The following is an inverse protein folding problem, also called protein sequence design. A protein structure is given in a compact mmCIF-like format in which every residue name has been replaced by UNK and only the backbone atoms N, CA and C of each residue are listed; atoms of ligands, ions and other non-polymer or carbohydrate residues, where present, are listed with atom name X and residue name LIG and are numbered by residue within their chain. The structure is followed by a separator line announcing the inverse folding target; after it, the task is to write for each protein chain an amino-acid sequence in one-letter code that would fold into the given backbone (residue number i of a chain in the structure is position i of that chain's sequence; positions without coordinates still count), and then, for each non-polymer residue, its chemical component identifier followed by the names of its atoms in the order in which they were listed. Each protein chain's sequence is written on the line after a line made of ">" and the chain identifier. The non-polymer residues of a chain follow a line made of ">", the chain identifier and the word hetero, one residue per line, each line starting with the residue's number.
data_IF_383643180041
#
_entry.id   IF_383643180041
#
_cell.length_a   1.000
_cell.length_b   1.000
_cell.length_c   1.000
_cell.angle_alpha   90.00
_cell.angle_beta   90.00
_cell.angle_gamma   90.00
#
_symmetry.space_group_name_H-M   'P 1'
#
loop_
_entity.id
_entity.type
_entity.pdbx_description
1 polymer ?
2 non-polymer ?
3 water ?
#
# COMPACT_ATOMS: atom_id res chain seq x y z
N UNK A 3 9.76 17.51 17.85
CA UNK A 3 11.01 18.26 17.52
C UNK A 3 12.00 17.34 16.83
N UNK A 4 11.84 16.03 17.00
CA UNK A 4 12.68 15.10 16.24
C UNK A 4 12.23 15.02 14.74
N UNK A 5 10.90 15.10 14.55
CA UNK A 5 10.18 15.29 13.27
C UNK A 5 10.34 14.06 12.36
N UNK A 21 20.74 11.81 11.21
CA UNK A 21 21.00 10.84 12.33
C UNK A 21 21.12 9.40 11.82
N UNK A 22 22.05 8.61 12.37
CA UNK A 22 22.37 7.30 11.77
C UNK A 22 21.33 6.18 11.89
N UNK A 23 20.48 6.20 12.93
CA UNK A 23 19.47 5.17 13.09
C UNK A 23 18.13 5.73 12.69
N UNK A 24 17.18 4.84 12.32
CA UNK A 24 15.88 5.37 12.00
C UNK A 24 15.17 5.96 13.22
N UNK A 25 14.35 6.95 12.94
CA UNK A 25 13.39 7.45 13.87
C UNK A 25 12.00 6.84 13.64
N UNK A 26 11.48 6.12 14.64
CA UNK A 26 10.12 5.61 14.63
C UNK A 26 9.18 6.48 15.53
N UNK A 27 8.07 7.00 14.96
CA UNK A 27 7.15 7.94 15.61
C UNK A 27 5.77 7.33 15.94
N UNK A 28 5.38 6.24 15.25
CA UNK A 28 4.12 5.62 15.57
C UNK A 28 3.74 4.45 14.64
N UNK A 29 2.60 3.83 14.93
CA UNK A 29 2.02 2.80 14.11
C UNK A 29 0.67 3.39 13.77
N UNK A 30 0.47 3.64 12.47
CA UNK A 30 -0.77 4.20 11.96
C UNK A 30 -1.60 3.03 11.40
N UNK A 31 -2.93 3.11 11.52
CA UNK A 31 -3.78 1.95 11.16
C UNK A 31 -5.08 2.45 10.49
N UNK A 32 -5.45 1.85 9.36
CA UNK A 32 -6.51 2.47 8.58
C UNK A 32 -7.43 1.39 8.03
N UNK A 33 -8.70 1.56 8.37
CA UNK A 33 -9.73 0.59 8.10
C UNK A 33 -10.66 1.08 7.01
N UNK A 34 -10.38 2.27 6.50
CA UNK A 34 -11.31 2.94 5.60
C UNK A 34 -11.02 2.83 4.10
N UNK A 35 -9.97 2.09 3.71
CA UNK A 35 -9.54 2.00 2.31
C UNK A 35 -10.02 0.74 1.55
N UNK A 36 -10.07 0.80 0.21
CA UNK A 36 -10.23 -0.43 -0.59
C UNK A 36 -9.00 -0.46 -1.54
N UNK A 37 -8.63 -1.65 -2.07
CA UNK A 37 -7.54 -1.85 -3.02
C UNK A 37 -8.12 -2.16 -4.42
N UNK A 38 -7.76 -1.36 -5.43
CA UNK A 38 -8.14 -1.63 -6.82
C UNK A 38 -6.89 -2.12 -7.58
N UNK A 39 -6.95 -3.29 -8.25
CA UNK A 39 -5.83 -3.74 -9.09
C UNK A 39 -6.32 -3.83 -10.56
N UNK A 40 -5.59 -3.12 -11.44
CA UNK A 40 -5.72 -3.15 -12.84
C UNK A 40 -4.77 -4.24 -13.34
N UNK A 41 -5.38 -5.33 -13.82
CA UNK A 41 -4.68 -6.54 -14.19
C UNK A 41 -4.50 -6.65 -15.69
N UNK A 42 -3.27 -6.93 -16.11
CA UNK A 42 -2.98 -7.13 -17.53
C UNK A 42 -2.88 -5.86 -18.36
N UNK A 43 -2.23 -4.83 -17.80
CA UNK A 43 -2.10 -3.54 -18.51
C UNK A 43 -0.97 -3.67 -19.51
N UNK A 44 -1.16 -3.25 -20.79
CA UNK A 44 0.06 -3.27 -21.57
C UNK A 44 1.24 -2.50 -20.91
N UNK A 45 2.40 -3.13 -20.93
CA UNK A 45 3.60 -2.60 -20.36
C UNK A 45 4.41 -1.74 -21.37
N UNK A 46 3.78 -0.72 -21.91
CA UNK A 46 4.40 0.18 -22.86
C UNK A 46 4.02 1.62 -22.51
N UNK A 47 4.79 2.63 -23.01
CA UNK A 47 4.58 3.96 -22.52
C UNK A 47 3.16 4.49 -22.66
N UNK A 48 2.73 5.22 -21.62
CA UNK A 48 1.43 5.88 -21.58
C UNK A 48 0.27 5.12 -20.98
N UNK A 49 0.44 3.86 -20.64
CA UNK A 49 -0.64 3.14 -19.96
C UNK A 49 -0.86 3.51 -18.48
N UNK A 50 0.22 3.70 -17.73
CA UNK A 50 0.02 4.21 -16.30
C UNK A 50 -0.74 5.54 -16.33
N UNK A 51 -0.33 6.40 -17.27
CA UNK A 51 -1.00 7.66 -17.50
C UNK A 51 -2.49 7.52 -17.74
N UNK A 52 -2.88 6.58 -18.61
CA UNK A 52 -4.33 6.44 -18.89
C UNK A 52 -5.07 6.13 -17.60
N UNK A 53 -4.54 5.17 -16.83
CA UNK A 53 -5.18 4.72 -15.60
C UNK A 53 -5.28 5.91 -14.64
N UNK A 54 -4.16 6.61 -14.39
CA UNK A 54 -4.23 7.67 -13.38
C UNK A 54 -5.01 8.92 -13.76
N UNK A 55 -5.01 9.29 -15.04
CA UNK A 55 -5.84 10.39 -15.53
C UNK A 55 -7.33 10.06 -15.42
N UNK A 56 -7.70 8.82 -15.77
CA UNK A 56 -9.09 8.38 -15.63
C UNK A 56 -9.55 8.49 -14.21
N UNK A 57 -8.74 7.99 -13.28
CA UNK A 57 -9.09 8.06 -11.87
C UNK A 57 -9.16 9.53 -11.37
N UNK A 58 -8.20 10.34 -11.81
CA UNK A 58 -8.18 11.77 -11.46
C UNK A 58 -9.40 12.49 -12.10
N UNK A 59 -9.77 12.10 -13.35
CA UNK A 59 -10.91 12.71 -14.04
C UNK A 59 -12.21 12.49 -13.30
N UNK A 60 -12.30 11.33 -12.65
CA UNK A 60 -13.46 11.03 -11.83
C UNK A 60 -13.32 11.59 -10.41
N UNK A 61 -12.31 12.44 -10.18
CA UNK A 61 -12.18 13.16 -8.89
C UNK A 61 -12.00 12.18 -7.68
N UNK A 62 -11.38 11.03 -7.95
CA UNK A 62 -11.10 10.02 -6.93
C UNK A 62 -9.71 10.25 -6.33
N UNK A 63 -9.66 10.29 -5.01
CA UNK A 63 -8.37 10.52 -4.34
C UNK A 63 -7.59 9.24 -4.04
N UNK A 64 -6.51 8.98 -4.75
CA UNK A 64 -5.77 7.76 -4.40
C UNK A 64 -4.66 7.92 -3.33
N UNK A 65 -4.49 6.90 -2.50
CA UNK A 65 -3.44 6.82 -1.54
C UNK A 65 -2.20 6.00 -2.05
N UNK A 66 -2.09 4.69 -1.73
CA UNK A 66 -0.89 3.99 -2.14
C UNK A 66 -1.04 3.67 -3.62
N UNK A 67 0.07 3.66 -4.36
CA UNK A 67 0.10 3.09 -5.70
C UNK A 67 1.28 2.14 -5.86
N UNK A 68 1.07 0.96 -6.49
CA UNK A 68 2.19 0.04 -6.61
C UNK A 68 2.21 -0.59 -7.96
N UNK A 69 3.37 -0.69 -8.62
CA UNK A 69 3.40 -1.47 -9.86
C UNK A 69 4.72 -2.15 -9.82
N UNK A 70 4.72 -3.50 -9.82
CA UNK A 70 5.95 -4.26 -9.65
C UNK A 70 6.34 -4.77 -11.06
N UNK A 71 7.37 -5.60 -11.11
CA UNK A 71 7.80 -6.44 -12.28
C UNK A 71 6.67 -7.00 -13.14
N UNK A 72 6.87 -7.00 -14.46
CA UNK A 72 5.84 -7.49 -15.45
C UNK A 72 5.95 -8.98 -15.89
N UNK A 73 4.87 -9.53 -16.49
CA UNK A 73 4.84 -10.98 -16.92
C UNK A 73 5.98 -11.36 -17.88
N UNK A 76 8.33 -5.01 -20.41
CA UNK A 76 7.82 -5.61 -21.64
C UNK A 76 6.62 -6.52 -21.32
N UNK A 77 5.70 -6.64 -22.29
CA UNK A 77 4.49 -7.51 -22.15
C UNK A 77 3.29 -6.83 -21.50
N UNK A 78 2.79 -7.43 -20.42
CA UNK A 78 1.70 -6.86 -19.63
C UNK A 78 2.03 -6.86 -18.14
N UNK A 79 1.44 -5.90 -17.40
CA UNK A 79 1.72 -5.85 -15.98
C UNK A 79 0.48 -5.40 -15.20
N UNK A 80 0.58 -5.36 -13.85
CA UNK A 80 -0.51 -4.93 -13.01
C UNK A 80 -0.14 -3.62 -12.25
N UNK A 81 -1.17 -2.83 -11.95
CA UNK A 81 -1.12 -1.59 -11.16
C UNK A 81 -2.18 -1.64 -10.11
N UNK A 82 -1.74 -1.55 -8.85
CA UNK A 82 -2.65 -1.51 -7.72
C UNK A 82 -2.61 -0.13 -7.09
N UNK A 83 -3.75 0.37 -6.66
CA UNK A 83 -3.80 1.59 -5.85
C UNK A 83 -4.81 1.40 -4.75
N UNK A 84 -4.68 2.19 -3.65
CA UNK A 84 -5.73 2.17 -2.67
C UNK A 84 -6.46 3.47 -2.71
N UNK A 85 -7.73 3.46 -2.28
CA UNK A 85 -8.52 4.68 -2.17
C UNK A 85 -9.57 4.50 -1.05
N UNK A 86 -10.40 5.50 -0.78
CA UNK A 86 -11.43 5.29 0.23
C UNK A 86 -12.42 4.22 -0.27
N UNK A 87 -12.82 3.31 0.60
CA UNK A 87 -13.97 2.39 0.34
C UNK A 87 -15.14 3.11 -0.32
N UNK A 88 -15.41 4.34 0.09
CA UNK A 88 -16.62 5.03 -0.33
C UNK A 88 -16.57 5.45 -1.79
N UNK A 89 -15.37 5.60 -2.35
CA UNK A 89 -15.31 5.93 -3.74
C UNK A 89 -14.76 4.76 -4.52
N UNK A 90 -14.44 3.65 -3.85
CA UNK A 90 -13.93 2.45 -4.54
C UNK A 90 -14.78 2.06 -5.76
N UNK A 91 -16.12 1.96 -5.58
CA UNK A 91 -16.89 1.52 -6.76
C UNK A 91 -16.92 2.53 -7.91
N UNK A 92 -17.03 3.81 -7.59
CA UNK A 92 -16.90 4.82 -8.66
C UNK A 92 -15.55 4.67 -9.36
N UNK A 93 -14.52 4.30 -8.65
CA UNK A 93 -13.21 4.25 -9.39
C UNK A 93 -13.23 3.05 -10.36
N UNK A 94 -13.72 1.94 -9.83
CA UNK A 94 -13.73 0.72 -10.65
C UNK A 94 -14.61 0.96 -11.94
N UNK A 95 -15.77 1.59 -11.75
CA UNK A 95 -16.72 1.93 -12.83
C UNK A 95 -16.08 2.88 -13.82
N UNK A 96 -15.39 3.90 -13.30
CA UNK A 96 -14.71 4.80 -14.21
C UNK A 96 -13.70 4.02 -15.03
N UNK A 97 -12.92 3.19 -14.37
CA UNK A 97 -11.90 2.47 -15.12
C UNK A 97 -12.53 1.51 -16.21
N UNK A 98 -13.58 0.80 -15.79
CA UNK A 98 -14.23 -0.15 -16.71
C UNK A 98 -14.90 0.57 -17.86
N UNK A 99 -15.36 1.80 -17.63
CA UNK A 99 -15.92 2.60 -18.74
C UNK A 99 -14.87 2.86 -19.77
N UNK A 100 -13.60 2.63 -19.42
CA UNK A 100 -12.48 2.88 -20.33
C UNK A 100 -11.70 1.64 -20.67
N UNK A 101 -12.35 0.47 -20.55
CA UNK A 101 -11.66 -0.79 -20.74
C UNK A 101 -11.04 -0.86 -22.10
N UNK A 102 -11.73 -0.38 -23.14
CA UNK A 102 -11.12 -0.41 -24.50
C UNK A 102 -9.84 0.40 -24.59
N UNK A 103 -9.88 1.63 -24.09
CA UNK A 103 -8.68 2.50 -24.20
C UNK A 103 -7.55 2.02 -23.31
N UNK A 104 -7.89 1.61 -22.08
CA UNK A 104 -6.87 1.07 -21.15
C UNK A 104 -6.36 -0.36 -21.51
N UNK A 105 -7.20 -1.24 -22.02
CA UNK A 105 -6.69 -2.55 -22.45
C UNK A 105 -6.42 -3.57 -21.36
N UNK A 106 -7.08 -3.45 -20.20
CA UNK A 106 -6.77 -4.38 -19.11
C UNK A 106 -7.57 -5.70 -19.31
N UNK A 107 -7.17 -6.78 -18.66
CA UNK A 107 -7.99 -8.01 -18.68
C UNK A 107 -8.96 -8.20 -17.49
N UNK A 108 -8.59 -7.73 -16.29
CA UNK A 108 -9.47 -7.79 -15.13
C UNK A 108 -9.34 -6.51 -14.26
N UNK A 109 -10.33 -6.19 -13.42
CA UNK A 109 -10.05 -5.27 -12.28
C UNK A 109 -10.35 -6.09 -11.03
N UNK A 110 -9.45 -6.08 -10.05
CA UNK A 110 -9.73 -6.71 -8.80
C UNK A 110 -10.08 -5.66 -7.79
N UNK A 111 -11.06 -5.99 -6.95
CA UNK A 111 -11.52 -5.06 -5.95
C UNK A 111 -11.59 -5.76 -4.60
N UNK A 112 -10.97 -5.15 -3.57
CA UNK A 112 -10.95 -5.78 -2.23
C UNK A 112 -11.30 -4.70 -1.22
N UNK A 113 -12.51 -4.72 -0.64
CA UNK A 113 -12.85 -3.61 0.25
C UNK A 113 -12.85 -4.08 1.68
N UNK A 114 -12.01 -5.05 1.96
CA UNK A 114 -11.87 -5.64 3.27
C UNK A 114 -10.42 -5.63 3.72
N UNK A 115 -9.70 -4.58 3.31
CA UNK A 115 -8.28 -4.47 3.66
C UNK A 115 -8.07 -3.63 4.92
N UNK A 116 -7.10 -4.02 5.74
CA UNK A 116 -6.53 -3.08 6.73
C UNK A 116 -5.15 -2.63 6.26
N UNK A 117 -4.86 -1.35 6.40
CA UNK A 117 -3.58 -0.76 6.07
C UNK A 117 -2.85 -0.42 7.40
N UNK A 118 -1.66 -1.00 7.60
CA UNK A 118 -0.92 -0.78 8.87
C UNK A 118 0.46 -0.35 8.51
N UNK A 119 0.88 0.77 9.11
CA UNK A 119 2.15 1.28 8.80
C UNK A 119 3.00 1.57 10.05
N UNK A 120 4.30 1.40 9.94
CA UNK A 120 5.27 1.94 10.89
C UNK A 120 5.71 3.30 10.29
N UNK A 121 5.49 4.39 11.06
CA UNK A 121 5.74 5.78 10.61
C UNK A 121 7.04 6.28 11.26
N UNK A 122 7.78 7.08 10.55
CA UNK A 122 9.14 7.31 10.98
C UNK A 122 9.83 8.27 10.09
N UNK A 123 11.14 8.23 10.14
CA UNK A 123 11.99 9.01 9.31
C UNK A 123 13.32 8.28 9.31
N UNK A 124 14.11 8.57 8.28
CA UNK A 124 15.39 7.90 7.98
C UNK A 124 15.27 6.36 7.99
N UNK A 125 14.10 5.83 7.57
CA UNK A 125 13.91 4.38 7.57
C UNK A 125 14.59 3.53 6.46
N UNK A 126 15.29 4.20 5.56
CA UNK A 126 15.94 3.58 4.38
C UNK A 126 17.28 2.91 4.74
N UNK A 127 17.71 1.93 3.94
CA UNK A 127 18.88 1.05 4.27
C UNK A 127 18.87 0.48 5.71
N UNK A 128 17.68 0.29 6.27
CA UNK A 128 17.54 -0.52 7.46
C UNK A 128 16.62 -1.68 7.11
N UNK A 129 17.05 -2.54 6.14
CA UNK A 129 16.45 -3.85 5.92
C UNK A 129 16.16 -4.55 7.23
N UNK A 130 17.03 -4.29 8.24
CA UNK A 130 16.90 -4.97 9.52
C UNK A 130 15.59 -4.53 10.08
N UNK A 131 15.24 -3.27 9.82
CA UNK A 131 13.90 -2.78 10.26
C UNK A 131 12.74 -3.42 9.41
N UNK A 132 12.87 -3.42 8.08
CA UNK A 132 11.87 -4.18 7.29
C UNK A 132 11.67 -5.62 7.81
N UNK A 133 12.77 -6.27 8.12
CA UNK A 133 12.68 -7.67 8.62
C UNK A 133 11.96 -7.73 9.93
N UNK A 134 12.32 -6.84 10.85
CA UNK A 134 11.66 -6.84 12.17
C UNK A 134 10.14 -6.64 12.07
N UNK A 135 9.71 -5.73 11.19
CA UNK A 135 8.31 -5.51 10.88
C UNK A 135 7.62 -6.80 10.43
N UNK A 136 8.23 -7.52 9.47
CA UNK A 136 7.59 -8.68 8.89
C UNK A 136 7.63 -9.84 9.88
N UNK A 137 8.65 -9.89 10.72
CA UNK A 137 8.72 -10.96 11.74
C UNK A 137 7.64 -10.85 12.81
N UNK A 138 7.26 -9.62 13.13
CA UNK A 138 6.31 -9.37 14.23
C UNK A 138 4.93 -9.70 13.76
N UNK A 139 4.64 -9.40 12.49
CA UNK A 139 3.33 -9.71 11.95
C UNK A 139 3.29 -11.23 11.81
N UNK A 140 4.36 -11.84 11.30
CA UNK A 140 4.40 -13.31 11.13
C UNK A 140 4.26 -14.02 12.49
N UNK A 141 4.88 -13.50 13.53
CA UNK A 141 4.78 -14.10 14.86
C UNK A 141 3.33 -14.20 15.35
N UNK A 142 2.47 -13.27 14.95
CA UNK A 142 1.05 -13.42 15.33
C UNK A 142 0.13 -13.89 14.18
N UNK A 143 0.74 -14.55 13.19
CA UNK A 143 -0.07 -15.13 12.13
C UNK A 143 -0.67 -14.14 11.14
N UNK A 144 -0.17 -12.90 11.06
CA UNK A 144 -0.78 -11.94 10.10
C UNK A 144 -0.11 -12.18 8.74
N UNK A 145 -0.92 -12.48 7.73
CA UNK A 145 -0.44 -12.55 6.32
C UNK A 145 -0.33 -11.14 5.70
N UNK A 146 0.82 -10.88 5.12
CA UNK A 146 1.05 -9.58 4.43
C UNK A 146 0.63 -9.72 2.96
N UNK A 147 -0.36 -8.94 2.57
CA UNK A 147 -0.92 -8.94 1.23
C UNK A 147 -0.23 -8.00 0.25
N UNK A 148 0.38 -6.92 0.77
CA UNK A 148 1.01 -5.92 -0.06
C UNK A 148 2.01 -5.15 0.83
N UNK A 149 3.14 -4.75 0.26
CA UNK A 149 4.12 -3.95 1.00
C UNK A 149 4.56 -2.81 0.10
N UNK A 150 4.70 -1.60 0.68
CA UNK A 150 5.29 -0.46 0.02
C UNK A 150 6.10 0.28 1.14
N UNK A 151 7.36 0.60 0.85
CA UNK A 151 8.16 1.39 1.78
C UNK A 151 8.64 2.71 1.23
N UNK A 152 8.99 3.56 2.17
CA UNK A 152 9.80 4.72 1.88
C UNK A 152 10.59 5.15 3.18
N UNK A 153 11.28 6.28 3.05
CA UNK A 153 12.04 6.95 4.12
C UNK A 153 11.24 7.09 5.39
N UNK A 154 9.94 7.36 5.23
CA UNK A 154 9.04 7.73 6.30
C UNK A 154 7.97 6.74 6.68
N UNK A 155 7.91 5.59 5.98
CA UNK A 155 6.88 4.62 6.31
C UNK A 155 7.15 3.24 5.68
N UNK A 156 6.85 2.22 6.46
CA UNK A 156 6.66 0.86 5.96
C UNK A 156 5.17 0.62 6.07
N UNK A 157 4.49 0.47 4.92
CA UNK A 157 3.04 0.17 4.93
C UNK A 157 2.74 -1.21 4.37
N UNK A 158 1.81 -1.95 4.99
CA UNK A 158 1.45 -3.29 4.43
C UNK A 158 -0.07 -3.31 4.45
N UNK A 159 -0.68 -4.09 3.56
CA UNK A 159 -2.11 -4.37 3.72
C UNK A 159 -2.23 -5.73 4.31
N UNK A 160 -3.27 -5.88 5.15
CA UNK A 160 -3.60 -7.22 5.66
C UNK A 160 -5.12 -7.29 5.72
N UNK A 161 -5.66 -8.45 6.07
CA UNK A 161 -7.12 -8.52 6.28
C UNK A 161 -7.54 -7.54 7.37
N UNK A 162 -8.66 -6.87 7.20
CA UNK A 162 -9.02 -5.83 8.15
C UNK A 162 -9.28 -6.47 9.51
N UNK A 163 -9.56 -7.77 9.55
CA UNK A 163 -9.77 -8.50 10.82
C UNK A 163 -8.51 -8.58 11.67
N UNK A 164 -7.37 -8.46 11.00
CA UNK A 164 -6.09 -8.77 11.63
C UNK A 164 -5.38 -7.54 12.01
N UNK A 165 -6.03 -6.43 11.72
CA UNK A 165 -5.41 -5.16 11.85
C UNK A 165 -5.07 -4.86 13.33
N UNK A 166 -6.01 -5.16 14.23
CA UNK A 166 -5.76 -5.01 15.69
C UNK A 166 -4.51 -5.72 16.16
N UNK A 167 -4.40 -7.02 15.93
CA UNK A 167 -3.18 -7.69 16.38
C UNK A 167 -1.88 -7.24 15.65
N UNK A 168 -2.01 -6.78 14.41
CA UNK A 168 -0.84 -6.27 13.70
C UNK A 168 -0.32 -5.03 14.39
N UNK A 169 -1.23 -4.18 14.85
CA UNK A 169 -0.84 -2.94 15.48
C UNK A 169 -0.10 -3.19 16.82
N UNK A 170 -0.62 -4.12 17.62
CA UNK A 170 -0.08 -4.51 18.95
C UNK A 170 1.29 -5.16 18.73
N UNK A 171 1.37 -6.07 17.75
CA UNK A 171 2.62 -6.71 17.41
C UNK A 171 3.67 -5.70 17.08
N UNK A 172 3.32 -4.69 16.30
CA UNK A 172 4.32 -3.74 15.87
C UNK A 172 4.76 -2.87 17.03
N UNK A 173 3.79 -2.40 17.84
CA UNK A 173 4.15 -1.65 19.11
C UNK A 173 5.22 -2.39 19.93
N UNK A 174 4.94 -3.63 20.29
CA UNK A 174 5.89 -4.49 21.00
C UNK A 174 7.26 -4.58 20.34
N UNK A 175 7.29 -4.79 19.02
CA UNK A 175 8.52 -5.18 18.37
C UNK A 175 9.44 -3.99 18.27
N UNK A 176 8.85 -2.80 18.16
CA UNK A 176 9.66 -1.61 18.04
C UNK A 176 9.77 -0.76 19.36
N UNK A 177 9.28 -1.30 20.48
CA UNK A 177 9.16 -0.51 21.75
C UNK A 177 8.48 0.86 21.54
N UNK A 178 7.18 0.87 21.23
CA UNK A 178 6.48 2.15 21.02
C UNK A 178 5.25 2.23 21.89
N UNK A 183 5.40 10.06 21.36
CA UNK A 183 6.77 10.07 21.81
C UNK A 183 7.61 9.40 20.69
N UNK A 184 8.60 10.12 20.12
CA UNK A 184 9.51 9.58 19.04
C UNK A 184 10.54 8.62 19.62
N UNK A 185 10.96 7.63 18.82
CA UNK A 185 11.93 6.65 19.23
C UNK A 185 13.07 6.62 18.21
N UNK A 186 14.31 6.56 18.65
CA UNK A 186 15.46 6.31 17.78
C UNK A 186 15.78 4.85 17.97
N UNK A 187 15.64 4.09 16.88
CA UNK A 187 15.61 2.65 17.02
C UNK A 187 16.95 2.08 16.59
N UNK A 188 17.69 1.49 17.53
CA UNK A 188 18.97 0.88 17.14
C UNK A 188 18.87 -0.62 17.17
X LIG B 1 4.91 0.69 -18.49
X LIG B 1 3.56 1.33 -18.58
X LIG B 1 3.75 2.85 -18.80
X LIG B 1 2.75 3.59 -18.88
X LIG B 1 2.75 1.13 -17.29
X LIG B 1 3.52 1.65 -16.15
X LIG B 1 2.51 -0.40 -17.06
X LIG B 1 4.91 3.30 -18.91
#
# INVERSE_FOLDING_TARGET
>A
MGSIHHHHHHSSGLVPRGNHMEDPILTGVAHDRSEAKVTIVGLPDIPGYAAKVFRAVADADVNIDMVLQNVSKVEDGKTDITFTCSRDVGPAAVEKLDSLRNEIGFSQLLYDDHIGKVSLIGAGMRSHPGVTATFCEALAAVGVNIELISTSEIRISVLCRDTELDKAVVALHEAFGLGGDEEATVYAGTGRLEHHHHHH
>B hetero
1 THR N CA C O CB OG1 CG2 OXT
#
